data_IF_097327584667
#
_entry.id   IF_097327584667
#
_cell.length_a   1.000
_cell.length_b   1.000
_cell.length_c   1.000
_cell.angle_alpha   90.00
_cell.angle_beta   90.00
_cell.angle_gamma   90.00
#
_symmetry.space_group_name_H-M   'P 1'
#
loop_
_entity.id
_entity.type
_entity.pdbx_description
1 polymer ?
#
# COMPACT_ATOMS: atom_id res chain seq x y z
N UNK A 1 -1.94 21.69 8.98
CA UNK A 1 -3.02 21.23 7.35
C UNK A 1 -2.27 20.24 6.75
N UNK A 2 -2.38 19.07 6.19
CA UNK A 2 -1.47 18.06 5.69
C UNK A 2 -1.73 18.02 3.98
N UNK A 3 -0.48 18.46 3.01
CA UNK A 3 -0.85 18.45 1.97
C UNK A 3 -1.16 17.11 1.60
N UNK A 4 -1.89 17.20 0.39
CA UNK A 4 -2.76 15.71 -0.23
C UNK A 4 -1.96 16.26 -2.12
N UNK A 5 -2.15 15.17 -2.30
CA UNK A 5 -1.69 14.60 -4.16
C UNK A 5 -2.33 13.57 -4.14
N UNK A 6 -3.07 14.19 -5.43
CA UNK A 6 -3.72 12.72 -6.21
C UNK A 6 -3.14 12.48 -7.48
N UNK A 7 -3.12 11.29 -7.92
CA UNK A 7 -2.40 10.62 -9.41
C UNK A 7 -3.37 9.77 -9.61
N UNK A 8 -3.80 9.80 -11.01
CA UNK A 8 -4.43 8.62 -11.93
C UNK A 8 -3.02 7.66 -12.13
N UNK A 9 -3.38 6.30 -11.93
CA UNK A 9 -2.48 5.28 -12.16
C UNK A 9 -3.58 4.12 -12.78
N UNK A 10 -2.85 3.13 -14.07
CA UNK A 10 -3.46 1.96 -14.10
C UNK A 10 -2.65 0.54 -14.08
N UNK A 11 -2.89 0.34 -13.47
CA UNK A 11 -2.20 -1.14 -12.94
C UNK A 11 -2.95 -2.19 -13.43
N UNK A 12 -2.74 -3.38 -14.48
CA UNK A 12 -3.58 -4.32 -14.41
C UNK A 12 -3.27 -5.31 -12.99
N UNK A 13 -4.09 -6.44 -12.58
CA UNK A 13 -3.79 -7.35 -11.85
C UNK A 13 -2.49 -8.29 -11.88
N UNK A 14 -1.57 -8.50 -12.82
CA UNK A 14 -0.62 -8.87 -12.94
C UNK A 14 0.73 -8.33 -12.55
N UNK A 15 0.35 -6.67 -12.48
CA UNK A 15 1.17 -5.65 -12.47
C UNK A 15 1.77 -5.48 -10.91
N UNK A 16 1.44 -5.73 -9.93
CA UNK A 16 1.33 -6.07 -8.71
C UNK A 16 2.50 -5.42 -7.90
N UNK A 17 3.78 -6.03 -8.69
CA UNK A 17 5.21 -5.94 -8.47
C UNK A 17 5.40 -4.28 -8.85
N UNK A 18 4.81 -3.97 -10.31
CA UNK A 18 5.23 -2.35 -10.62
C UNK A 18 4.44 -1.33 -9.81
N UNK A 19 2.85 -1.77 -8.96
CA UNK A 19 2.73 -0.99 -8.21
C UNK A 19 2.73 -0.66 -7.04
N UNK A 20 3.61 -2.05 -6.64
CA UNK A 20 4.48 -1.84 -4.76
C UNK A 20 5.77 -1.02 -5.37
N UNK A 21 6.52 -0.43 -6.21
CA UNK A 21 7.56 0.12 -6.67
C UNK A 21 7.08 1.40 -6.71
N UNK A 22 5.80 1.66 -7.69
CA UNK A 22 5.69 3.04 -7.64
C UNK A 22 5.16 3.47 -5.86
N UNK A 23 4.50 3.11 -5.03
CA UNK A 23 4.02 3.30 -3.89
C UNK A 23 5.53 3.58 -3.14
N UNK A 24 6.11 2.62 -3.19
CA UNK A 24 7.43 3.20 -2.76
C UNK A 24 7.94 4.42 -2.36
N UNK A 25 8.32 4.26 -4.15
CA UNK A 25 9.36 5.37 -4.65
C UNK A 25 8.67 6.80 -4.53
N UNK A 26 7.29 6.74 -4.52
CA UNK A 26 6.19 7.99 -4.17
C UNK A 26 6.70 8.39 -2.25
N UNK A 27 6.81 7.40 -1.90
CA UNK A 27 7.33 7.48 -0.38
C UNK A 27 8.62 8.33 -0.03
N UNK A 28 9.47 7.89 -0.40
CA UNK A 28 10.70 8.04 -0.92
C UNK A 28 11.15 9.35 -1.27
N UNK A 29 10.30 9.98 -2.45
CA UNK A 29 9.99 11.27 -2.66
C UNK A 29 9.51 12.44 -1.44
N UNK A 30 8.86 11.91 -0.33
CA UNK A 30 7.80 12.75 0.32
C UNK A 30 6.57 12.56 0.55
N UNK A 31 5.71 11.72 -0.43
CA UNK A 31 4.74 11.48 -0.41
C UNK A 31 4.38 10.03 0.08
N UNK A 32 3.54 10.00 1.09
CA UNK A 32 3.17 8.32 1.68
C UNK A 32 1.44 8.08 0.95
N UNK A 33 1.83 7.16 0.67
CA UNK A 33 0.40 6.43 0.12
C UNK A 33 -0.71 6.37 1.69
N UNK A 34 -2.15 7.31 0.81
CA UNK A 34 -3.40 6.95 2.03
C UNK A 34 -4.30 6.31 1.53
N UNK A 35 -4.62 6.11 0.50
CA UNK A 35 -5.65 5.19 -0.55
C UNK A 35 -5.86 4.91 -1.56
N UNK A 36 -6.41 4.35 -2.66
CA UNK A 36 -6.61 4.26 -4.29
C UNK A 36 -7.90 4.32 -3.74
N UNK A 37 -8.65 4.73 -5.00
CA UNK A 37 -10.06 5.72 -5.08
C UNK A 37 -10.13 4.72 -6.60
N UNK A 38 -11.30 3.87 -7.30
CA UNK A 38 -11.73 3.65 -8.46
C UNK A 38 -12.08 4.60 -9.23
N UNK A 39 -11.57 4.97 -10.32
CA UNK A 39 -11.03 3.52 -11.23
C UNK A 39 -9.61 3.35 -11.15
N UNK A 40 -8.71 4.37 -10.16
CA UNK A 40 -7.27 4.61 -9.99
C UNK A 40 -6.26 5.54 -9.88
N UNK A 41 -7.29 6.63 -9.19
CA UNK A 41 -7.19 7.36 -7.87
C UNK A 41 -6.38 7.69 -6.73
N UNK A 42 -5.02 7.28 -6.89
CA UNK A 42 -3.91 7.44 -5.86
C UNK A 42 -4.11 8.70 -5.20
N UNK A 43 -4.07 8.59 -3.66
CA UNK A 43 -4.28 10.17 -2.87
C UNK A 43 -3.28 9.69 -2.25
N UNK A 44 -1.86 10.40 -2.21
CA UNK A 44 -0.89 11.00 -1.13
C UNK A 44 -0.92 11.99 0.33
N UNK A 45 -0.29 11.70 1.30
CA UNK A 45 -0.15 12.92 1.94
C UNK A 45 1.34 13.21 1.81
N UNK A 46 1.53 14.59 2.28
CA UNK A 46 3.17 14.85 2.34
C UNK A 46 4.04 14.28 3.66
N UNK A 47 5.10 13.71 3.70
CA UNK A 47 5.58 12.91 4.59
C UNK A 47 6.83 13.42 4.50
N UNK A 48 7.73 12.49 5.41
CA UNK A 48 9.30 12.96 5.67
C UNK A 48 9.62 11.82 4.52
N UNK A 49 10.72 12.38 3.52
CA UNK A 49 11.12 10.75 2.83
C UNK A 49 11.39 9.52 3.21
N UNK A 50 11.29 8.54 3.01
CA UNK A 50 11.28 7.16 4.15
C UNK A 50 11.57 6.37 3.10
N UNK A 51 12.38 5.48 2.40
CA UNK A 51 12.76 4.02 2.79
C UNK A 51 11.62 3.00 2.90
N UNK A 52 10.43 2.68 2.50
CA UNK A 52 9.36 2.00 3.05
C UNK A 52 9.27 0.36 2.31
N UNK A 53 8.83 -0.64 2.22
CA UNK A 53 8.29 -1.36 0.99
C UNK A 53 6.88 -1.73 1.83
N UNK A 54 6.54 -1.32 0.15
CA UNK A 54 5.07 -1.79 0.06
C UNK A 54 4.84 -3.38 -0.54
N UNK A 55 3.57 -4.02 -0.25
CA UNK A 55 3.29 -4.98 -0.41
C UNK A 55 1.95 -5.24 -0.74
N UNK A 56 1.53 -5.51 -1.75
CA UNK A 56 0.23 -5.75 -1.95
C UNK A 56 0.07 -7.55 -1.94
N UNK A 57 -1.00 -7.79 -1.37
CA UNK A 57 -1.53 -9.39 -1.30
C UNK A 57 -2.71 -9.76 -1.51
N UNK A 58 -2.92 -10.68 -2.15
CA UNK A 58 -4.10 -11.49 -2.72
C UNK A 58 -4.45 -12.23 -1.66
N UNK A 59 -5.97 -11.83 -0.62
CA UNK A 59 -6.60 -12.84 0.16
C UNK A 59 -7.69 -13.39 -0.85
N UNK A 60 -6.93 -14.88 -1.14
CA UNK A 60 -8.16 -15.46 -1.93
C UNK A 60 -8.80 -16.28 -0.94
N UNK A 61 -9.02 -16.31 0.11
CA UNK A 61 -9.92 -16.56 1.25
C UNK A 61 -11.21 -15.71 0.50
N UNK A 62 -11.12 -14.27 0.53
CA UNK A 62 -11.90 -13.89 0.98
C UNK A 62 -11.89 -12.98 1.86
N UNK A 63 -13.62 -12.42 2.21
CA UNK A 63 -13.71 -11.50 3.27
C UNK A 63 -13.81 -12.61 4.36
N UNK A 64 -14.13 -13.82 4.58
CA UNK A 64 -14.54 -14.14 5.74
C UNK A 64 -13.16 -14.46 6.72
N UNK A 65 -12.09 -14.34 6.48
CA UNK A 65 -11.15 -14.44 7.05
C UNK A 65 -9.75 -13.21 6.90
N UNK A 66 -10.71 -11.96 6.69
CA UNK A 66 -9.97 -10.55 6.66
C UNK A 66 -8.95 -10.33 8.03
N UNK A 67 -10.03 -10.71 9.12
CA UNK A 67 -9.23 -9.74 9.82
C UNK A 67 -8.18 -10.99 10.56
N UNK A 68 -8.34 -11.86 10.18
CA UNK A 68 -7.42 -12.95 11.02
C UNK A 68 -6.24 -12.31 10.00
N UNK A 69 -6.38 -12.49 8.55
CA UNK A 69 -5.34 -12.30 7.79
C UNK A 69 -4.71 -11.27 8.08
N UNK A 70 -5.79 -9.93 7.97
CA UNK A 70 -4.65 -8.57 8.77
C UNK A 70 -4.45 -9.16 9.18
N UNK A 71 -4.41 -9.15 10.59
CA UNK A 71 -4.10 -9.27 11.58
C UNK A 71 -2.31 -10.61 12.02
N UNK A 72 -2.02 -11.39 10.82
CA UNK A 72 -0.67 -12.16 10.58
C UNK A 72 0.14 -11.79 10.35
N UNK A 73 -0.37 -10.21 9.23
CA UNK A 73 0.40 -9.80 8.55
C UNK A 73 0.82 -8.45 10.11
N UNK A 74 0.48 -7.96 10.79
CA UNK A 74 0.33 -6.53 11.74
C UNK A 74 1.41 -7.57 12.96
N UNK A 75 0.87 -9.00 12.99
CA UNK A 75 1.94 -8.93 13.90
C UNK A 75 3.89 -9.45 13.60
N UNK A 76 3.55 -9.42 12.48
CA UNK A 76 5.08 -9.45 11.70
C UNK A 76 5.56 -8.04 11.22
N UNK A 77 4.75 -7.31 11.45
CA UNK A 77 5.46 -6.00 11.65
C UNK A 77 4.79 -4.82 10.31
N UNK A 78 3.67 -4.84 9.68
CA UNK A 78 3.26 -4.69 8.53
C UNK A 78 2.35 -3.99 9.12
N UNK A 79 1.89 -2.47 7.94
CA UNK A 79 0.96 -1.65 8.44
C UNK A 79 -0.01 -2.06 7.74
N UNK A 80 -1.21 -2.25 7.75
CA UNK A 80 -2.29 -2.49 6.92
C UNK A 80 -3.10 -0.98 6.09
N UNK A 81 -3.18 -1.00 5.09
CA UNK A 81 -3.43 0.18 4.90
C UNK A 81 -5.00 0.41 4.29
N UNK A 82 -5.21 -0.21 2.97
CA UNK A 82 -6.58 -0.31 2.82
C UNK A 82 -6.50 -1.93 1.43
N UNK A 83 -7.68 -2.17 1.44
CA UNK A 83 -8.39 -3.24 0.06
C UNK A 83 -8.74 -2.50 -0.84
N UNK A 84 -8.24 -2.75 -2.13
CA UNK A 84 -8.72 -2.21 -3.21
C UNK A 84 -8.61 -3.45 -4.61
N UNK A 85 -9.48 -3.61 -5.28
CA UNK A 85 -9.85 -4.44 -6.26
C UNK A 85 -9.14 -6.31 -6.03
N UNK A 86 -9.60 -6.28 -5.00
CA UNK A 86 -9.25 -7.48 -4.14
C UNK A 86 -7.64 -7.57 -3.24
N UNK A 87 -6.73 -6.65 -3.21
CA UNK A 87 -5.75 -6.97 -3.46
C UNK A 87 -5.46 -5.99 -1.53
N UNK A 88 -4.77 -6.40 -0.36
CA UNK A 88 -4.74 -6.05 0.87
C UNK A 88 -3.21 -4.99 0.67
N UNK A 89 -2.98 -4.31 0.81
CA UNK A 89 -2.28 -3.31 0.80
C UNK A 89 -1.38 -2.69 1.96
N UNK A 90 -0.12 -3.39 2.26
CA UNK A 90 0.51 -2.92 3.31
C UNK A 90 1.86 -2.37 3.30
N UNK A 91 2.40 -1.68 4.35
CA UNK A 91 3.78 -1.26 4.43
C UNK A 91 4.77 -1.35 5.27
N UNK A 92 5.59 -1.37 5.08
CA UNK A 92 6.94 -1.63 6.30
C UNK A 92 8.14 -0.93 6.12
N UNK A 93 8.50 -0.06 7.03
CA UNK A 93 9.87 0.81 6.99
C UNK A 93 10.83 -0.36 6.39
N UNK A 94 11.89 0.43 5.41
CA UNK A 94 12.66 -1.25 4.87
C UNK A 94 13.74 -1.30 6.02
N UNK A 95 14.26 -0.79 7.07
CA UNK A 95 15.21 -0.81 8.20
C UNK A 95 14.12 -2.16 9.43
N UNK A 96 13.21 -2.44 9.22
CA UNK A 96 12.50 -3.40 9.89
C UNK A 96 12.19 -4.62 9.67
N UNK A 97 13.09 -4.99 7.69
CA UNK A 97 12.86 -5.84 7.15
C UNK A 97 13.79 -6.76 7.66
N UNK A 98 13.57 -8.27 7.80
CA UNK A 98 14.17 -9.19 8.67
C UNK A 98 14.26 -10.21 7.45
#
# INVERSE_FOLDING_TARGET
MKELKKEFRWFNIMEYEKEENYLSKRHQEGWKFKRVTFPGVYTFERCEPEKVIYQLDYNKEGIKHQMEYVRMFEDCGWEYLTEFDGYNYFRKPADKMQ
#
